data_IF_727838741146
#
_entry.id   IF_727838741146
#
_cell.length_a   1.000
_cell.length_b   1.000
_cell.length_c   1.000
_cell.angle_alpha   90.00
_cell.angle_beta   90.00
_cell.angle_gamma   90.00
#
_symmetry.space_group_name_H-M   'P 1'
#
loop_
_entity.id
_entity.type
_entity.pdbx_description
1 polymer ?
#
# COMPACT_ATOMS: atom_id res chain seq x y z
N UNK A 1 10.39 13.93 13.06
CA UNK A 1 9.71 12.71 12.28
C UNK A 1 8.15 12.63 13.23
N UNK A 2 7.10 13.13 12.27
CA UNK A 2 5.95 13.52 13.22
C UNK A 2 5.01 12.35 13.12
N UNK A 3 4.59 12.13 14.51
CA UNK A 3 3.62 10.63 14.64
C UNK A 3 2.41 11.28 15.07
N UNK A 4 0.99 10.76 14.50
CA UNK A 4 -0.19 11.40 15.30
C UNK A 4 -0.86 9.72 15.92
N UNK A 5 -1.82 10.17 16.63
CA UNK A 5 -2.65 8.87 16.76
C UNK A 5 -3.98 8.96 16.29
N UNK A 6 -3.96 7.89 15.18
CA UNK A 6 -4.84 7.89 13.98
C UNK A 6 -5.67 6.71 14.23
N UNK A 7 -6.78 6.96 14.42
CA UNK A 7 -8.31 5.68 14.74
C UNK A 7 -7.27 4.90 15.84
N UNK A 8 -6.44 5.48 16.99
CA UNK A 8 -5.95 4.64 18.20
C UNK A 8 -4.51 4.40 18.04
N UNK A 9 -4.29 4.52 16.72
CA UNK A 9 -3.07 3.82 16.31
C UNK A 9 -1.48 4.86 15.97
N UNK A 10 -0.58 4.55 16.96
CA UNK A 10 0.26 5.06 16.76
C UNK A 10 0.98 5.28 15.37
N UNK A 11 0.82 6.63 14.48
CA UNK A 11 0.64 6.47 12.86
C UNK A 11 2.13 7.57 12.49
N UNK A 12 2.86 7.19 11.85
CA UNK A 12 4.39 8.09 11.68
C UNK A 12 3.70 8.51 10.39
N UNK A 13 3.93 9.95 9.84
CA UNK A 13 3.87 10.51 8.95
C UNK A 13 4.85 11.18 8.05
N UNK A 14 5.15 11.89 7.19
CA UNK A 14 5.60 12.70 6.75
C UNK A 14 4.88 13.87 5.55
N UNK A 15 4.55 15.00 5.67
CA UNK A 15 4.30 16.05 5.06
C UNK A 15 5.01 16.84 4.37
N UNK A 16 5.63 17.08 3.11
CA UNK A 16 6.71 17.85 2.59
C UNK A 16 6.30 17.99 1.20
N UNK A 17 6.63 19.93 0.87
CA UNK A 17 6.32 20.81 -0.24
C UNK A 17 4.90 20.92 -0.05
N UNK A 18 4.45 21.65 -1.54
CA UNK A 18 3.58 22.97 -1.56
C UNK A 18 2.46 21.78 -2.80
N UNK A 19 1.49 22.58 -2.59
CA UNK A 19 0.88 22.15 -3.74
C UNK A 19 -0.36 21.54 -3.77
N UNK A 20 -1.31 21.13 -4.92
CA UNK A 20 -1.88 19.55 -4.48
C UNK A 20 -1.75 18.81 -3.53
N UNK A 21 -2.36 18.08 -2.63
CA UNK A 21 -2.24 16.73 -2.17
C UNK A 21 -2.00 16.15 -2.89
N UNK A 22 -0.78 15.48 -2.74
CA UNK A 22 -0.88 13.70 -3.01
C UNK A 22 -0.49 13.28 -1.85
N UNK A 23 -1.44 11.52 -1.69
CA UNK A 23 -1.01 10.69 -0.70
C UNK A 23 -0.14 9.34 -1.49
N UNK A 24 0.80 9.36 -1.12
CA UNK A 24 1.63 8.14 -1.29
C UNK A 24 1.59 7.01 -0.80
N UNK A 25 0.85 5.86 -1.29
CA UNK A 25 0.92 4.68 -0.34
C UNK A 25 1.63 3.98 -1.05
N UNK A 26 2.67 3.38 0.16
CA UNK A 26 3.84 3.01 -0.39
C UNK A 26 3.61 1.25 -0.89
N UNK A 27 4.77 0.31 -1.38
CA UNK A 27 4.46 -0.66 -1.66
C UNK A 27 4.28 -1.32 -0.26
N UNK A 28 4.39 -2.90 -0.54
CA UNK A 28 4.81 -4.40 0.40
C UNK A 28 5.06 -3.78 2.22
N UNK A 29 4.18 -3.51 3.05
CA UNK A 29 4.78 -3.35 4.51
C UNK A 29 6.10 -2.42 5.12
N UNK A 30 6.79 -1.79 3.53
CA UNK A 30 7.53 -0.62 3.87
C UNK A 30 7.11 0.78 4.41
N UNK A 31 8.40 0.90 5.41
CA UNK A 31 7.69 2.61 5.66
C UNK A 31 7.88 3.56 4.24
N UNK A 32 6.81 4.48 3.67
CA UNK A 32 6.68 5.21 2.80
C UNK A 32 7.91 6.71 3.03
N UNK A 33 8.33 6.37 4.21
CA UNK A 33 9.17 7.31 4.56
C UNK A 33 10.77 7.08 4.55
N UNK A 34 11.29 5.68 4.20
CA UNK A 34 12.28 5.23 4.16
C UNK A 34 12.93 5.04 2.91
N UNK A 35 14.03 5.68 2.72
CA UNK A 35 14.22 5.14 1.54
C UNK A 35 14.78 3.54 1.55
N UNK A 36 14.38 2.53 1.13
CA UNK A 36 14.79 0.94 1.02
C UNK A 36 15.18 0.80 -0.28
N UNK A 37 16.86 0.44 -0.74
CA UNK A 37 16.97 -0.50 -1.79
C UNK A 37 16.28 -1.41 -2.68
N UNK A 38 15.21 -1.53 -1.87
CA UNK A 38 14.35 -2.70 -2.77
C UNK A 38 13.39 -1.85 -3.33
N UNK A 39 12.88 -0.50 -3.35
CA UNK A 39 11.92 -0.05 -3.68
C UNK A 39 12.52 0.47 -5.33
N UNK A 40 13.71 0.79 -5.24
CA UNK A 40 14.52 1.24 -6.21
C UNK A 40 13.70 0.02 -7.68
N UNK A 41 13.60 -1.22 -7.45
CA UNK A 41 13.77 -2.14 -8.49
C UNK A 41 12.00 -1.40 -9.05
N UNK A 42 10.93 -1.47 -8.38
CA UNK A 42 9.41 -0.90 -8.65
C UNK A 42 9.89 0.63 -8.81
N UNK A 43 10.51 1.03 -8.37
CA UNK A 43 10.01 2.61 -8.91
C UNK A 43 11.39 2.95 -10.08
N UNK A 44 11.96 2.04 -10.48
CA UNK A 44 13.07 2.00 -11.50
C UNK A 44 14.06 3.32 -11.29
N UNK A 45 14.52 3.61 -10.09
CA UNK A 45 15.45 4.82 -9.88
C UNK A 45 14.24 5.87 -9.96
N UNK A 46 13.41 6.42 -9.90
CA UNK A 46 12.47 7.07 -9.45
C UNK A 46 12.32 7.43 -8.23
N UNK A 47 12.62 8.67 -7.60
CA UNK A 47 12.04 8.97 -5.77
C UNK A 47 11.47 9.88 -5.41
N UNK A 48 10.34 9.33 -5.19
CA UNK A 48 8.73 10.05 -5.19
C UNK A 48 9.14 11.03 -4.10
N UNK A 49 10.01 11.08 -3.47
CA UNK A 49 10.01 12.30 -1.83
C UNK A 49 11.05 12.77 -2.39
N UNK A 50 11.62 13.09 -3.27
CA UNK A 50 13.03 13.85 -3.58
C UNK A 50 12.22 14.87 -5.03
N UNK A 51 11.75 13.90 -6.26
CA UNK A 51 10.95 15.08 -7.20
C UNK A 51 9.95 14.96 -6.65
N UNK A 52 8.80 14.83 -6.16
CA UNK A 52 7.35 15.37 -6.06
C UNK A 52 7.28 16.60 -5.06
N UNK A 53 8.16 16.38 -4.38
CA UNK A 53 8.02 17.65 -2.87
C UNK A 53 8.35 19.26 -3.66
N UNK A 54 8.43 19.15 -4.75
CA UNK A 54 8.78 20.60 -5.76
C UNK A 54 7.53 21.25 -5.90
N UNK A 55 6.48 20.16 -6.23
CA UNK A 55 5.33 21.08 -6.99
C UNK A 55 3.98 20.48 -6.19
N UNK A 56 3.79 19.33 -5.54
CA UNK A 56 3.05 18.82 -4.88
C UNK A 56 3.08 19.25 -3.10
N UNK A 57 1.71 19.12 -2.55
CA UNK A 57 2.02 18.42 -0.82
C UNK A 57 1.93 16.95 -0.72
N UNK A 58 3.60 16.56 -0.63
CA UNK A 58 3.39 15.56 -0.69
C UNK A 58 3.15 14.79 1.01
N UNK A 59 2.61 13.80 0.62
CA UNK A 59 1.61 13.17 2.02
C UNK A 59 2.31 11.64 1.71
N UNK A 60 3.19 11.29 3.04
CA UNK A 60 3.39 9.86 3.06
C UNK A 60 3.81 9.26 4.54
N UNK A 61 3.36 8.24 4.43
CA UNK A 61 3.31 7.46 6.09
C UNK A 61 3.34 6.38 6.03
N UNK A 62 3.81 5.92 6.65
CA UNK A 62 3.80 4.07 7.60
C UNK A 62 2.54 3.76 7.82
N UNK A 63 1.96 2.75 7.41
CA UNK A 63 0.78 2.11 7.50
C UNK A 63 0.55 1.45 8.21
N UNK A 64 -0.84 1.42 8.89
CA UNK A 64 -1.08 0.52 10.06
C UNK A 64 -0.04 -0.73 10.07
N UNK A 65 0.38 -1.49 11.23
CA UNK A 65 1.34 -2.49 11.05
C UNK A 65 2.59 -2.72 10.42
N UNK A 66 3.16 -1.47 9.59
CA UNK A 66 4.46 -1.42 8.95
C UNK A 66 4.99 -0.45 9.50
N UNK A 67 6.37 -0.13 8.85
CA UNK A 67 7.59 0.27 9.12
C UNK A 67 7.44 0.65 10.97
N UNK A 68 7.28 2.42 10.86
CA UNK A 68 7.77 2.84 12.54
C UNK A 68 6.18 2.89 13.10
N UNK A 69 4.81 2.42 12.11
CA UNK A 69 3.63 3.06 12.67
C UNK A 69 3.49 1.46 13.71
N UNK A 70 2.59 1.71 15.01
CA UNK A 70 1.70 0.80 15.58
C UNK A 70 1.14 -0.19 14.94
N UNK A 71 -0.03 -1.27 15.80
CA UNK A 71 -1.20 -1.89 14.58
C UNK A 71 -2.15 -2.42 15.82
N UNK A 72 -3.03 -3.32 15.25
CA UNK A 72 -3.64 -3.77 16.40
C UNK A 72 -3.31 -5.77 16.20
N UNK A 73 -3.77 -6.18 16.57
CA UNK A 73 -4.68 -7.60 16.47
C UNK A 73 -5.31 -7.88 16.36
N UNK A 74 -5.85 -7.45 14.68
CA UNK A 74 -7.27 -7.53 14.21
C UNK A 74 -7.20 -8.32 13.17
N UNK A 75 -8.13 -8.63 12.40
CA UNK A 75 -8.42 -8.94 11.15
C UNK A 75 -7.94 -8.02 9.78
N UNK A 76 -6.79 -8.11 9.61
CA UNK A 76 -6.19 -7.03 8.06
C UNK A 76 -7.05 -7.40 6.98
N UNK A 77 -7.60 -6.43 6.25
CA UNK A 77 -8.43 -5.89 5.04
C UNK A 77 -8.06 -4.66 4.44
N UNK A 78 -8.18 -4.74 3.44
CA UNK A 78 -8.08 -3.38 1.68
C UNK A 78 -8.88 -2.28 3.00
N UNK A 79 -9.81 -2.67 3.11
CA UNK A 79 -10.81 -1.49 4.07
C UNK A 79 -10.28 -0.87 5.04
N UNK A 80 -9.97 -1.86 6.13
CA UNK A 80 -8.67 -1.07 7.58
C UNK A 80 -7.53 -0.35 6.81
N UNK A 81 -6.89 -0.61 6.24
CA UNK A 81 -6.22 0.37 5.43
C UNK A 81 -6.39 1.46 4.76
N UNK A 82 -7.27 1.76 3.79
CA UNK A 82 -8.43 2.86 3.25
C UNK A 82 -8.87 3.84 4.36
N UNK A 83 -9.67 2.91 5.46
CA UNK A 83 -9.93 3.83 6.62
C UNK A 83 -8.93 4.48 7.00
N UNK A 84 -8.03 4.01 7.58
CA UNK A 84 -6.74 4.57 8.34
C UNK A 84 -5.71 5.33 7.63
N UNK A 85 -6.17 5.34 5.94
CA UNK A 85 -5.41 6.50 4.97
C UNK A 85 -6.11 7.63 5.11
N UNK A 86 -7.77 7.19 5.04
CA UNK A 86 -8.70 8.61 5.13
C UNK A 86 -8.79 9.35 6.58
N UNK A 87 -8.84 8.55 7.61
CA UNK A 87 -8.34 9.10 8.98
C UNK A 87 -7.01 9.96 9.11
N UNK A 88 -5.87 9.39 8.08
CA UNK A 88 -4.80 10.31 8.13
C UNK A 88 -5.06 11.27 7.44
N UNK A 89 -5.71 11.74 6.34
CA UNK A 89 -6.42 13.17 5.22
C UNK A 89 -7.21 13.76 6.55
N UNK A 90 -8.04 13.37 6.93
CA UNK A 90 -9.00 14.00 8.20
C UNK A 90 -8.12 14.62 8.96
N UNK A 91 -7.07 13.80 9.61
CA UNK A 91 -6.39 14.85 10.43
C UNK A 91 -5.21 15.89 10.23
N UNK A 92 -5.02 15.97 8.81
CA UNK A 92 -4.74 16.59 7.95
C UNK A 92 -5.21 17.85 7.60
N UNK A 93 -6.76 17.76 8.19
CA UNK A 93 -7.56 19.00 6.90
C UNK A 93 -7.75 18.61 5.74
N UNK A 94 -7.05 17.40 5.51
CA UNK A 94 -7.11 17.46 3.60
C UNK A 94 -8.76 16.55 3.16
N UNK A 95 -9.14 17.50 2.43
CA UNK A 95 -10.80 17.43 2.26
C UNK A 95 -10.63 16.28 0.66
N UNK A 96 -9.37 16.27 0.24
CA UNK A 96 -9.38 15.47 -1.40
C UNK A 96 -8.06 15.44 -1.86
N UNK A 97 -7.30 14.11 -2.23
CA UNK A 97 -5.78 14.16 -2.71
C UNK A 97 -5.52 13.46 -3.51
N UNK A 98 -4.87 13.59 -4.93
CA UNK A 98 -4.46 12.49 -5.38
C UNK A 98 -3.70 11.38 -4.91
N UNK A 99 -4.31 10.39 -5.54
CA UNK A 99 -3.52 9.18 -4.26
C UNK A 99 -2.54 7.97 -5.68
N UNK A 100 -1.09 8.00 -5.21
CA UNK A 100 0.11 7.46 -5.98
C UNK A 100 -0.03 6.11 -5.08
N UNK A 101 -0.33 5.18 -5.77
CA UNK A 101 -0.13 3.72 -5.55
C UNK A 101 0.30 3.11 -6.10
N UNK A 102 1.64 2.16 -5.36
CA UNK A 102 2.56 1.10 -6.23
C UNK A 102 2.49 0.47 -5.40
N UNK A 103 2.36 -0.81 -6.20
CA UNK A 103 2.34 -2.40 -5.47
C UNK A 103 1.15 -2.50 -5.01
N UNK A 104 1.13 -3.35 -3.46
CA UNK A 104 0.38 -3.70 -2.82
C UNK A 104 -0.40 -1.61 -2.53
N UNK A 105 0.39 -0.60 -2.50
CA UNK A 105 -0.66 1.10 -2.32
C UNK A 105 -1.39 0.93 -3.70
N UNK A 106 -1.35 0.58 -4.46
CA UNK A 106 -2.45 0.26 -5.72
C UNK A 106 -3.64 0.18 -5.00
N UNK A 107 -3.44 -1.55 -3.96
CA UNK A 107 -4.50 -2.23 -3.57
C UNK A 107 -5.37 -1.18 -2.38
N UNK A 108 -4.44 0.04 -1.73
CA UNK A 108 -5.21 0.16 -0.67
C UNK A 108 -5.92 1.81 -1.55
N UNK A 109 -4.88 2.15 -2.34
CA UNK A 109 -5.59 2.91 -3.31
C UNK A 109 -6.76 2.88 -3.68
N UNK A 110 -7.37 1.77 -4.71
CA UNK A 110 -8.84 0.78 -5.11
C UNK A 110 -9.61 0.73 -3.88
N UNK A 111 -9.37 0.38 -2.79
CA UNK A 111 -9.97 0.38 -1.42
C UNK A 111 -10.27 1.49 -1.30
N UNK A 112 -9.71 2.72 -1.38
CA UNK A 112 -9.91 4.45 -0.55
C UNK A 112 -10.74 4.45 -1.70
N UNK A 113 -10.56 4.37 -3.12
CA UNK A 113 -11.47 4.80 -4.11
C UNK A 113 -13.24 4.18 -4.01
N UNK A 114 -12.75 3.23 -3.65
CA UNK A 114 -14.45 1.74 -3.56
C UNK A 114 -14.78 2.04 -1.94
N UNK A 115 -14.52 2.72 -1.33
CA UNK A 115 -15.49 3.45 0.00
C UNK A 115 -15.15 4.71 0.23
N UNK A 116 -14.22 5.41 -0.12
CA UNK A 116 -14.57 7.05 0.07
C UNK A 116 -14.08 7.77 -1.23
N UNK A 117 -14.66 7.92 -2.15
CA UNK A 117 -14.49 8.37 -3.67
C UNK A 117 -14.33 9.46 -3.67
N UNK A 118 -15.22 10.31 -2.77
CA UNK A 118 -14.81 12.18 -2.43
C UNK A 118 -14.07 12.79 -1.71
N UNK A 119 -13.03 11.53 -1.39
CA UNK A 119 -11.68 11.81 -0.82
C UNK A 119 -10.51 11.97 -2.08
N UNK A 120 -10.43 11.29 -3.10
CA UNK A 120 -10.18 10.73 -4.49
C UNK A 120 -10.45 11.63 -5.77
N UNK A 121 -9.32 12.40 -5.70
CA UNK A 121 -8.54 13.08 -6.78
C UNK A 121 -8.69 12.50 -8.13
N UNK A 122 -8.27 11.51 -8.05
CA UNK A 122 -7.80 10.23 -9.18
C UNK A 122 -6.85 9.33 -8.03
N UNK A 123 -6.76 8.16 -9.19
CA UNK A 123 -5.88 6.92 -8.50
C UNK A 123 -5.04 6.92 -9.73
N UNK A 124 -3.65 7.26 -9.22
CA UNK A 124 -2.36 6.67 -10.29
C UNK A 124 -1.94 5.20 -9.76
N UNK A 125 -2.05 4.36 -10.55
CA UNK A 125 -1.57 3.01 -10.22
C UNK A 125 -0.72 2.54 -10.72
N UNK A 126 0.65 2.63 -9.83
CA UNK A 126 1.91 2.47 -10.45
C UNK A 126 2.23 0.81 -9.91
N UNK A 127 2.21 -0.48 -11.01
CA UNK A 127 2.48 -1.62 -10.83
C UNK A 127 1.64 -2.33 -9.67
N UNK A 128 0.09 -2.09 -10.42
CA UNK A 128 -1.07 -3.20 -9.52
C UNK A 128 -0.43 -4.79 -9.39
N UNK A 129 -0.83 -4.87 -7.93
CA UNK A 129 -0.62 -6.23 -7.54
C UNK A 129 -1.77 -7.16 -8.14
N UNK A 130 -1.84 -8.33 -8.03
CA UNK A 130 -2.90 -9.17 -8.52
C UNK A 130 -2.32 -10.36 -9.69
N UNK A 131 -3.54 -11.29 -9.91
CA UNK A 131 -3.15 -12.53 -10.42
C UNK A 131 -2.83 -13.70 -9.63
N UNK A 132 -2.88 -14.74 -10.24
CA UNK A 132 -3.09 -16.48 -9.60
C UNK A 132 -1.80 -16.32 -8.68
N UNK A 133 -0.26 -15.49 -9.25
CA UNK A 133 0.87 -15.80 -8.56
C UNK A 133 1.00 -15.15 -6.91
N UNK A 134 0.13 -13.76 -7.11
CA UNK A 134 0.45 -12.76 -5.98
C UNK A 134 -0.80 -13.29 -4.93
N UNK A 135 -2.13 -13.95 -5.34
CA UNK A 135 -3.01 -14.58 -4.93
C UNK A 135 -2.17 -15.70 -3.71
N UNK A 136 -1.56 -16.58 -4.66
CA UNK A 136 -1.12 -18.29 -4.31
C UNK A 136 -0.11 -17.58 -3.19
N UNK A 137 1.20 -16.60 -3.71
CA UNK A 137 2.13 -16.40 -2.95
C UNK A 137 1.68 -15.45 -1.25
N UNK A 138 0.05 -14.97 -1.38
CA UNK A 138 -0.10 -14.59 -0.34
C UNK A 138 -0.10 -15.56 0.81
N UNK A 139 -1.41 -16.54 -0.18
CA UNK A 139 -2.15 -17.02 0.95
C UNK A 139 -1.10 -18.25 1.86
N UNK A 140 -0.13 -18.61 0.32
CA UNK A 140 1.50 -19.60 1.04
C UNK A 140 1.90 -18.90 2.31
N UNK A 141 2.30 -17.64 2.26
CA UNK A 141 3.28 -17.01 3.44
C UNK A 141 1.95 -16.75 4.32
N UNK A 142 1.09 -16.69 4.29
CA UNK A 142 -0.08 -17.08 5.62
C UNK A 142 -0.46 -18.34 6.07
N UNK A 143 -0.05 -19.24 5.09
CA UNK A 143 -0.57 -20.81 5.84
C UNK A 143 1.02 -21.38 6.68
N UNK A 144 2.17 -20.93 5.82
CA UNK A 144 3.35 -21.26 6.41
C UNK A 144 3.39 -20.44 7.93
N UNK A 145 2.62 -18.92 8.19
CA UNK A 145 2.87 -18.40 9.43
C UNK A 145 2.23 -19.04 10.28
N UNK A 146 0.79 -19.79 9.82
CA UNK A 146 -0.44 -20.34 10.70
C UNK A 146 0.70 -21.80 11.50
N UNK A 147 1.27 -22.34 10.09
CA UNK A 147 2.06 -23.80 10.93
C UNK A 147 3.02 -23.37 11.58
N UNK A 148 4.16 -22.49 11.85
CA UNK A 148 4.88 -21.82 12.47
C UNK A 148 3.81 -21.87 14.05
N UNK A 149 3.08 -21.10 13.51
CA UNK A 149 2.64 -20.68 15.12
C UNK A 149 1.95 -22.06 15.95
N UNK A 150 1.52 -22.72 15.18
CA UNK A 150 1.15 -24.36 15.64
C UNK A 150 1.90 -24.83 16.05
N UNK A 151 2.90 -25.10 15.58
CA UNK A 151 4.67 -25.90 16.03
C UNK A 151 5.07 -25.24 17.35
N UNK A 152 5.17 -23.81 17.10
CA UNK A 152 6.04 -23.31 18.40
C UNK A 152 5.73 -22.10 18.94
N UNK A 153 4.50 -21.82 19.08
CA UNK A 153 3.54 -20.56 19.47
C UNK A 153 4.06 -19.21 19.39
N UNK A 154 3.87 -18.36 20.06
CA UNK A 154 3.41 -17.09 19.72
C UNK A 154 5.01 -16.35 20.55
N UNK A 155 5.83 -17.05 21.38
CA UNK A 155 6.94 -16.59 21.83
C UNK A 155 7.84 -16.85 20.53
N UNK A 156 8.18 -18.09 20.12
CA UNK A 156 8.98 -18.19 19.18
C UNK A 156 8.35 -17.22 18.02
N UNK A 157 6.69 -16.52 17.73
CA UNK A 157 6.82 -15.87 16.38
C UNK A 157 7.89 -14.49 17.06
N UNK A 158 7.56 -13.64 17.98
CA UNK A 158 7.78 -12.90 18.66
C UNK A 158 9.75 -12.59 18.22
N UNK A 159 10.39 -13.94 18.66
CA UNK A 159 11.83 -13.42 18.63
C UNK A 159 12.24 -13.90 17.28
N UNK A 160 11.55 -14.02 16.19
CA UNK A 160 11.71 -14.19 14.95
C UNK A 160 11.44 -12.83 14.30
N UNK A 161 10.43 -12.19 15.05
CA UNK A 161 10.04 -10.61 14.40
C UNK A 161 11.15 -10.00 14.81
N UNK A 162 11.77 -10.25 16.30
CA UNK A 162 13.29 -9.21 16.11
C UNK A 162 14.33 -9.69 15.65
N UNK A 163 14.16 -10.49 15.16
CA UNK A 163 15.08 -10.76 13.87
C UNK A 163 15.19 -10.51 12.53
N UNK A 164 14.10 -10.43 12.44
CA UNK A 164 13.33 -9.32 10.51
C UNK A 164 12.11 -9.85 10.97
N UNK A 165 11.55 -8.42 10.67
CA UNK A 165 10.69 -7.28 11.29
C UNK A 165 9.75 -7.30 9.66
N UNK A 166 9.90 -8.06 8.64
CA UNK A 166 9.10 -8.13 7.41
C UNK A 166 8.43 -9.59 6.99
N UNK A 167 7.58 -9.41 7.14
CA UNK A 167 6.61 -10.86 6.72
C UNK A 167 6.56 -10.98 5.33
N UNK A 168 7.03 -10.45 4.01
CA UNK A 168 6.93 -10.90 2.96
C UNK A 168 8.72 -11.58 2.74
N UNK A 169 9.67 -11.12 3.68
CA UNK A 169 10.72 -12.21 3.50
C UNK A 169 10.71 -13.25 4.05
N UNK A 170 10.36 -13.24 5.60
CA UNK A 170 10.46 -14.06 6.54
C UNK A 170 8.90 -14.33 6.56
N UNK A 171 7.76 -15.14 6.39
CA UNK A 171 6.78 -15.56 6.85
C UNK A 171 5.80 -15.96 8.41
N UNK A 172 7.27 -16.89 8.84
CA UNK A 172 7.03 -17.12 10.12
C UNK A 172 7.06 -16.15 11.28
N UNK A 173 7.48 -14.87 11.17
CA UNK A 173 7.49 -13.79 11.40
C UNK A 173 6.39 -13.34 11.63
N UNK A 174 5.47 -13.48 10.57
CA UNK A 174 3.95 -12.62 10.62
C UNK A 174 3.58 -11.54 10.33
N UNK A 175 2.52 -11.08 10.40
CA UNK A 175 2.18 -9.71 9.55
C UNK A 175 2.14 -8.44 10.44
N UNK A 176 1.93 -8.78 12.10
CA UNK A 176 2.38 -7.99 12.92
C UNK A 176 4.09 -7.63 13.04
N UNK A 177 5.24 -8.62 12.37
CA UNK A 177 6.18 -8.30 13.04
C UNK A 177 6.97 -7.34 12.73
N UNK A 178 6.49 -6.24 12.72
CA UNK A 178 7.04 -5.12 12.06
C UNK A 178 6.71 -4.66 13.42
N UNK A 179 5.98 -4.59 14.24
CA UNK A 179 5.27 -3.48 15.38
C UNK A 179 6.03 -4.39 16.24
N UNK A 180 5.74 -5.83 16.53
CA UNK A 180 6.25 -6.62 17.38
C UNK A 180 8.12 -5.98 17.60
N UNK A 181 8.65 -6.04 16.64
CA UNK A 181 9.86 -5.87 16.78
C UNK A 181 9.95 -4.26 17.28
N UNK A 182 9.09 -3.35 16.66
CA UNK A 182 9.37 -1.97 17.79
C UNK A 182 8.72 -1.23 18.55
N UNK A 183 7.88 -2.12 19.36
CA UNK A 183 7.31 -2.22 20.36
C UNK A 183 6.78 -3.42 21.32
N UNK A 184 7.79 -2.93 22.22
CA UNK A 184 7.89 -4.21 23.56
C UNK A 184 6.56 -4.33 24.74
N UNK A 185 5.87 -3.34 24.38
CA UNK A 185 4.67 -3.47 25.18
C UNK A 185 3.98 -4.13 24.08
N UNK A 186 3.70 -4.12 23.00
CA UNK A 186 2.86 -4.82 22.06
C UNK A 186 3.60 -6.37 21.84
N UNK A 187 4.57 -6.02 21.90
CA UNK A 187 5.32 -7.68 22.27
C UNK A 187 5.27 -8.68 22.88
N UNK A 188 5.10 -7.69 24.13
CA UNK A 188 4.33 -8.12 25.61
C UNK A 188 2.96 -8.53 25.82
N UNK A 189 2.17 -7.97 25.38
CA UNK A 189 0.82 -8.11 24.87
C UNK A 189 0.45 -9.58 23.77
N UNK A 190 1.58 -9.59 22.72
CA UNK A 190 1.47 -10.42 21.64
C UNK A 190 1.18 -11.88 22.17
N UNK A 191 2.65 -12.20 22.91
CA UNK A 191 2.73 -13.29 23.66
C UNK A 191 2.04 -13.71 24.37
N UNK A 192 0.60 -12.92 25.01
CA UNK A 192 0.13 -13.45 26.23
C UNK A 192 -1.12 -13.65 25.50
N UNK A 193 -1.61 -13.86 24.45
CA UNK A 193 -3.01 -13.70 23.79
C UNK A 193 -3.23 -15.18 23.66
N UNK A 194 -4.09 -15.37 23.51
CA UNK A 194 -4.66 -16.61 23.29
C UNK A 194 -4.09 -16.91 21.64
N UNK A 195 -3.56 -18.19 21.96
CA UNK A 195 -2.92 -18.64 20.06
C UNK A 195 -3.89 -19.12 19.15
N UNK A 196 -5.14 -19.71 19.77
CA UNK A 196 -5.97 -20.24 18.74
C UNK A 196 -7.20 -19.18 18.00
N UNK A 197 -7.49 -17.95 19.03
CA UNK A 197 -8.20 -16.81 18.71
C UNK A 197 -7.22 -15.81 17.83
N UNK A 198 -5.73 -16.24 17.63
CA UNK A 198 -4.04 -15.07 16.94
C UNK A 198 -5.31 -16.03 15.84
N UNK A 199 -4.32 -17.63 15.44
CA UNK A 199 -5.00 -17.96 14.39
C UNK A 199 -5.78 -17.96 13.62
N UNK A 200 -7.26 -17.48 13.94
CA UNK A 200 -8.74 -17.03 13.67
C UNK A 200 -8.12 -15.59 13.21
N UNK A 201 -7.90 -14.71 13.87
CA UNK A 201 -7.36 -13.34 13.15
C UNK A 201 -6.71 -13.37 11.90
N UNK A 202 -5.15 -14.09 12.36
CA UNK A 202 -4.65 -14.89 10.94
C UNK A 202 -5.36 -15.19 9.43
N UNK A 203 -6.57 -16.38 9.90
CA UNK A 203 -6.68 -16.49 8.67
C UNK A 203 -7.75 -16.19 8.23
N UNK A 204 -8.47 -14.87 8.85
CA UNK A 204 -9.55 -13.76 8.43
C UNK A 204 -8.76 -13.06 7.34
N UNK A 205 -7.65 -12.74 8.44
CA UNK A 205 -6.48 -11.55 7.28
C UNK A 205 -6.34 -12.15 5.97
N UNK A 206 -5.96 -13.54 6.10
CA UNK A 206 -5.67 -14.09 4.65
C UNK A 206 -6.80 -14.13 3.82
N UNK A 207 -7.90 -14.66 4.11
CA UNK A 207 -9.04 -14.23 3.66
C UNK A 207 -9.94 -13.04 2.81
N UNK A 208 -9.59 -12.20 4.05
CA UNK A 208 -9.68 -10.77 3.32
C UNK A 208 -8.98 -9.66 2.19
N UNK A 209 -7.34 -10.53 2.60
CA UNK A 209 -6.50 -9.89 1.97
C UNK A 209 -6.17 -10.60 0.24
N UNK A 210 -6.84 -12.31 0.47
CA UNK A 210 -6.04 -12.81 -0.73
C UNK A 210 -7.63 -13.60 -1.07
N UNK A 211 -8.38 -13.26 -1.18
CA UNK A 211 -9.78 -13.81 -2.16
C UNK A 211 -10.14 -14.09 -3.42
N UNK A 212 -9.20 -13.22 -4.13
CA UNK A 212 -9.49 -13.21 -5.56
C UNK A 212 -8.23 -13.19 -6.54
N UNK A 213 -8.02 -13.64 -7.44
CA UNK A 213 -7.28 -13.35 -8.96
C UNK A 213 -7.33 -11.88 -9.30
N UNK A 214 -8.49 -11.16 -9.06
CA UNK A 214 -8.75 -9.48 -9.24
C UNK A 214 -7.53 -9.06 -8.88
N UNK A 215 -7.41 -7.66 -9.71
CA UNK A 215 -6.31 -6.67 -8.77
C UNK A 215 -7.18 -6.39 -7.51
N UNK A 216 -6.31 -6.91 -6.41
CA UNK A 216 -6.52 -6.21 -4.94
C UNK A 216 -7.20 -4.95 -4.48
N UNK A 217 -7.92 -4.92 -3.93
CA UNK A 217 -8.28 -3.72 -3.14
C UNK A 217 -9.78 -3.30 -3.24
N UNK A 218 -10.18 -3.54 -4.28
CA UNK A 218 -11.75 -3.34 -4.33
C UNK A 218 -12.33 -4.86 -5.35
N UNK A 219 -13.56 -5.16 -5.43
CA UNK A 219 -14.07 -6.26 -6.00
C UNK A 219 -14.61 -5.55 -7.20
N UNK A 220 -14.64 -6.41 -8.13
CA UNK A 220 -15.39 -6.26 -9.58
C UNK A 220 -16.35 -5.73 -9.66
N UNK A 221 -17.37 -5.14 -9.11
CA UNK A 221 -18.59 -4.62 -8.89
C UNK A 221 -17.92 -3.77 -8.72
N UNK A 222 -17.37 -2.86 -7.91
CA UNK A 222 -16.79 -1.70 -7.21
C UNK A 222 -16.25 -1.43 -8.05
N UNK A 223 -14.99 -1.77 -8.72
CA UNK A 223 -14.35 -1.38 -10.01
C UNK A 223 -15.19 -1.13 -11.07
N UNK A 224 -16.23 -1.81 -11.35
CA UNK A 224 -17.13 -1.30 -13.12
C UNK A 224 -17.59 -0.34 -12.64
N UNK A 225 -18.34 0.08 -11.26
CA UNK A 225 -18.76 0.90 -11.14
C UNK A 225 -17.95 2.93 -10.46
N UNK A 226 -16.76 2.48 -10.72
CA UNK A 226 -15.98 3.41 -10.15
C UNK A 226 -16.10 4.44 -10.74
N UNK A 227 -16.01 5.85 -10.42
CA UNK A 227 -16.36 6.73 -11.67
C UNK A 227 -14.67 7.90 -11.31
N UNK A 228 -13.73 7.25 -10.15
CA UNK A 228 -12.54 8.41 -10.22
C UNK A 228 -11.40 7.70 -11.21
N UNK A 229 -11.00 9.56 -11.95
CA UNK A 229 -10.17 9.70 -12.76
C UNK A 229 -8.68 8.19 -12.98
N UNK A 230 -8.88 7.34 -13.12
CA UNK A 230 -8.06 6.43 -12.67
C UNK A 230 -7.00 6.30 -14.02
N UNK A 231 -5.64 6.11 -13.61
CA UNK A 231 -4.35 5.94 -14.32
C UNK A 231 -3.38 4.62 -13.95
N UNK A 232 -3.28 3.98 -15.08
CA UNK A 232 -2.34 2.73 -14.36
C UNK A 232 -1.12 2.28 -15.36
N UNK A 233 0.00 2.43 -14.52
CA UNK A 233 1.38 1.74 -14.93
C UNK A 233 1.39 -0.21 -14.98
N UNK A 234 1.60 -0.62 -16.07
CA UNK A 234 1.85 -1.83 -16.04
C UNK A 234 2.93 -2.19 -15.58
N UNK A 235 3.10 -3.51 -14.83
CA UNK A 235 4.96 -4.00 -14.26
C UNK A 235 4.85 -5.19 -14.71
N UNK A 236 6.03 -5.88 -15.04
CA UNK A 236 6.28 -7.40 -15.80
C UNK A 236 6.71 -8.41 -14.73
N UNK A 237 6.78 -7.69 -13.94
CA UNK A 237 7.13 -9.45 -13.04
C UNK A 237 5.61 -10.23 -12.84
N UNK A 238 6.46 -11.37 -11.32
CA UNK A 238 5.40 -12.11 -11.66
C UNK A 238 4.59 -12.09 -10.32
N UNK A 239 4.57 -10.62 -9.38
CA UNK A 239 3.55 -10.46 -8.78
C UNK A 239 2.79 -8.64 -9.61
N UNK A 240 3.40 -8.94 -10.19
CA UNK A 240 2.73 -7.15 -11.13
C UNK A 240 2.75 -7.30 -12.24
N UNK A 241 2.02 -8.66 -12.70
CA UNK A 241 1.69 -8.82 -13.98
C UNK A 241 1.18 -7.81 -14.99
N UNK A 242 1.69 -7.53 -16.66
CA UNK A 242 0.95 -6.65 -17.09
C UNK A 242 -1.02 -6.95 -17.50
N UNK A 243 -0.83 -8.25 -17.21
CA UNK A 243 -2.55 -8.54 -17.33
C UNK A 243 -2.92 -8.01 -15.79
N UNK A 244 -2.66 -7.76 -15.14
CA UNK A 244 -3.09 -7.14 -14.13
C UNK A 244 -3.55 -5.50 -13.99
N UNK A 245 -2.60 -4.94 -15.30
CA UNK A 245 -3.24 -3.52 -15.43
C UNK A 245 -4.19 -3.29 -16.40
N UNK A 246 -4.30 -4.69 -17.36
CA UNK A 246 -5.30 -4.78 -18.22
C UNK A 246 -6.31 -4.92 -17.96
N UNK A 247 -6.66 -5.75 -16.58
CA UNK A 247 -7.81 -6.36 -15.87
C UNK A 247 -8.79 -5.40 -15.64
N UNK A 248 -7.50 -4.29 -14.50
CA UNK A 248 -8.24 -3.09 -13.94
C UNK A 248 -8.57 -1.93 -15.28
N UNK A 249 -8.06 -2.08 -16.59
CA UNK A 249 -8.82 -0.92 -17.56
C UNK A 249 -9.89 -1.72 -18.07
N UNK A 250 -10.27 -3.39 -17.88
CA UNK A 250 -11.42 -3.85 -18.81
C UNK A 250 -12.86 -3.83 -17.84
N UNK A 251 -12.18 -3.77 -16.25
CA UNK A 251 -13.30 -3.55 -15.04
C UNK A 251 -13.75 -2.25 -14.97
N UNK A 252 -12.58 -1.15 -15.47
CA UNK A 252 -12.95 0.25 -15.22
C UNK A 252 -12.74 1.17 -16.19
N UNK A 253 -13.93 0.75 -16.95
CA UNK A 253 -13.96 1.58 -18.81
C UNK A 253 -13.04 2.89 -18.90
N UNK A 254 -13.28 4.05 -17.96
CA UNK A 254 -12.16 5.27 -17.80
C UNK A 254 -11.42 4.95 -17.36
N UNK A 255 -10.51 4.07 -16.93
CA UNK A 255 -9.20 3.44 -16.58
C UNK A 255 -8.33 4.04 -17.83
N UNK A 256 -7.53 4.81 -17.99
CA UNK A 256 -5.96 5.32 -18.74
C UNK A 256 -5.05 4.42 -18.34
N UNK A 257 -4.87 3.36 -19.15
CA UNK A 257 -3.70 2.32 -18.95
C UNK A 257 -2.41 2.95 -19.89
N UNK A 258 -1.26 3.30 -19.77
CA UNK A 258 -0.18 3.93 -19.87
C UNK A 258 0.74 3.28 -20.93
N UNK A 259 1.07 3.65 -22.15
CA UNK A 259 1.54 3.01 -22.97
C UNK A 259 3.03 2.34 -22.84
N UNK A 260 3.45 3.39 -21.86
CA UNK A 260 5.12 3.10 -21.35
C UNK A 260 4.72 1.60 -20.94
N UNK A 261 5.56 0.44 -21.63
CA UNK A 261 5.94 -0.68 -21.48
C UNK A 261 6.56 -0.92 -20.19
N UNK A 262 6.84 -1.96 -19.36
CA UNK A 262 8.28 -1.73 -17.80
C UNK A 262 9.22 -1.68 -18.64
N UNK A 263 10.03 -2.09 -20.05
CA UNK A 263 11.11 -1.53 -20.42
C UNK A 263 11.49 -0.43 -20.31
N UNK A 264 10.45 0.24 -20.90
CA UNK A 264 10.61 1.76 -21.29
C UNK A 264 10.14 2.74 -20.07
N UNK A 265 10.33 1.76 -18.68
CA UNK A 265 9.83 2.93 -17.96
C UNK A 265 11.35 3.16 -16.91
N UNK A 266 11.51 4.58 -16.46
CA UNK A 266 12.88 5.13 -15.61
C UNK A 266 12.15 6.16 -14.77
N UNK A 267 13.15 6.62 -14.30
CA UNK A 267 12.75 7.47 -13.45
C UNK A 267 12.15 8.94 -13.72
N UNK A 268 12.73 9.59 -14.87
CA UNK A 268 11.98 10.69 -15.97
C UNK A 268 10.92 10.37 -16.28
N UNK A 269 10.00 9.21 -16.94
CA UNK A 269 9.35 8.24 -17.81
C UNK A 269 7.87 7.90 -16.59
N UNK A 270 8.71 8.03 -15.72
CA UNK A 270 7.69 7.50 -14.42
C UNK A 270 6.85 8.83 -13.67
N UNK A 271 7.82 10.08 -13.56
CA UNK A 271 7.45 11.50 -12.90
C UNK A 271 6.84 11.81 -14.03
N UNK A 272 7.05 12.43 -15.67
CA UNK A 272 6.43 12.38 -16.77
C UNK A 272 4.34 11.88 -16.47
N UNK A 273 4.67 10.35 -16.46
CA UNK A 273 3.39 9.74 -16.40
C UNK A 273 2.65 10.42 -15.46
N UNK A 274 3.30 10.89 -14.10
CA UNK A 274 2.60 11.43 -12.66
C UNK A 274 2.00 12.57 -13.09
N UNK A 275 2.68 13.83 -13.87
CA UNK A 275 2.50 14.89 -14.30
C UNK A 275 1.48 14.91 -14.94
N UNK A 276 1.30 14.36 -16.15
CA UNK A 276 0.38 13.97 -17.37
C UNK A 276 -0.97 13.54 -16.97
N UNK A 277 -1.08 12.41 -15.62
CA UNK A 277 -2.23 12.15 -15.32
C UNK A 277 -2.95 13.01 -14.60
N UNK A 278 -1.98 14.25 -13.58
CA UNK A 278 -2.45 14.96 -12.38
C UNK A 278 -2.86 16.19 -13.55
N UNK A 279 -2.52 16.49 -14.66
CA UNK A 279 -2.98 17.46 -15.86
C UNK A 279 -4.18 17.05 -15.93
N UNK A 280 -4.42 15.68 -16.87
CA UNK A 280 -5.56 15.30 -17.27
C UNK A 280 -6.51 15.25 -16.55
N UNK A 281 -6.69 15.87 -14.93
CA UNK A 281 -7.52 16.09 -14.18
C UNK A 281 -7.83 16.97 -13.94
N UNK A 282 -7.53 18.27 -15.11
CA UNK A 282 -7.78 19.93 -15.30
C UNK A 282 -7.48 20.32 -14.34
N UNK A 283 -6.14 20.18 -13.59
CA UNK A 283 -5.81 20.78 -12.10
C UNK A 283 -4.39 21.15 -13.37
N UNK A 284 -4.48 22.52 -12.81
CA UNK A 284 -2.71 23.60 -13.76
C UNK A 284 -1.90 23.12 -12.74
N UNK A 285 -1.05 22.28 -12.46
CA UNK A 285 0.20 22.13 -12.35
C UNK A 285 1.33 23.59 -13.02
N UNK A 286 2.52 23.86 -12.09
CA UNK A 286 3.02 25.07 -12.43
C UNK A 286 4.06 24.20 -13.62
N UNK A 287 3.96 24.95 -14.72
CA UNK A 287 4.79 24.27 -15.88
C UNK A 287 6.22 23.30 -15.44
N UNK A 288 6.12 22.43 -15.56
CA UNK A 288 8.09 21.73 -15.72
C UNK A 288 8.57 22.32 -16.52
N UNK A 289 9.66 23.36 -15.73
CA UNK A 289 10.85 23.69 -16.41
C UNK A 289 11.55 22.74 -16.81
N UNK A 290 11.75 22.42 -18.30
CA UNK A 290 12.72 21.75 -18.66
C UNK A 290 14.40 21.92 -17.98
N UNK A 291 14.79 21.31 -17.67
CA UNK A 291 16.26 20.88 -17.05
C UNK A 291 17.13 20.02 -17.65
#
# INVERSE_FOLDING_TARGET
MTFASIQGIRTHYKVVGKGPPLLLLAPLGDSASIPQRRLDRVWRGFKPTERLTRDFQLITYDRRESGRSGGRIEPLSWTAFARHADALLDHLGIEHAFLLGCCVGSSVALALGAHFPDRCRALLLHWPVGGSRWLNRGRANFGRHITFVREHGLLRVAVLAGESSMFWGNPEAGPWSSVIASDASFAQSFVRQDPDRYLEVVAQSRDNLFNDITPSGATSSQLMTMQIPTFVMPGDDALHTTSSAHVLRELMPHAKLSRLMPRQQNAASIEHWIYESVADCDYALPAVSAA
#
